data_IF_233003648421
#
_entry.id   IF_233003648421
#
_cell.length_a   1.000
_cell.length_b   1.000
_cell.length_c   1.000
_cell.angle_alpha   90.00
_cell.angle_beta   90.00
_cell.angle_gamma   90.00
#
_symmetry.space_group_name_H-M   'P 1'
#
loop_
_entity.id
_entity.type
_entity.pdbx_description
1 polymer ?
#
# COMPACT_ATOMS: atom_id res chain seq x y z
N UNK A 1 1.70 6.69 2.79
CA UNK A 1 1.89 8.13 3.32
C UNK A 1 2.54 8.43 2.04
N UNK A 2 3.75 8.29 2.00
CA UNK A 2 4.63 9.00 0.69
C UNK A 2 4.79 8.44 -0.43
N UNK A 3 3.74 7.32 -0.97
CA UNK A 3 3.32 6.44 -2.27
C UNK A 3 4.63 5.69 -2.37
N UNK A 4 5.20 5.09 -1.76
CA UNK A 4 6.30 3.77 -1.49
C UNK A 4 6.35 3.11 -2.20
N UNK A 5 5.05 2.02 -2.76
CA UNK A 5 4.73 0.87 -2.95
C UNK A 5 4.70 0.60 -4.40
N UNK A 6 5.26 -0.29 -4.99
CA UNK A 6 5.34 -0.72 -6.36
C UNK A 6 3.71 -0.56 -7.03
N UNK A 7 3.12 -0.79 -6.62
CA UNK A 7 1.00 -0.29 -7.00
C UNK A 7 0.76 1.17 -7.49
N UNK A 8 1.91 1.87 -6.73
CA UNK A 8 1.71 3.46 -7.08
C UNK A 8 2.14 3.72 -8.43
N UNK A 9 3.08 2.69 -8.84
CA UNK A 9 3.77 2.86 -10.60
C UNK A 9 3.30 1.97 -11.58
N UNK A 10 2.58 0.78 -11.03
CA UNK A 10 2.15 -0.22 -11.71
C UNK A 10 0.69 0.43 -12.39
N UNK A 11 0.98 0.28 -14.09
CA UNK A 11 -0.41 0.73 -15.00
C UNK A 11 -1.51 0.37 -15.00
N UNK A 12 -1.59 -0.82 -14.25
CA UNK A 12 -2.54 -1.90 -14.21
C UNK A 12 -2.68 -1.78 -13.14
N UNK A 13 -2.67 -1.60 -11.68
CA UNK A 13 -3.19 -1.70 -10.70
C UNK A 13 -3.35 0.06 -10.50
N UNK A 14 -3.05 0.84 -11.11
CA UNK A 14 -3.72 2.32 -11.33
C UNK A 14 -5.01 2.55 -11.93
N UNK A 15 -5.27 1.46 -12.81
CA UNK A 15 -6.27 1.73 -13.51
C UNK A 15 -7.42 0.29 -13.19
N UNK A 16 -7.30 -0.45 -12.58
CA UNK A 16 -8.27 -1.74 -11.90
C UNK A 16 -9.51 -0.73 -10.89
N UNK A 17 -10.67 -1.27 -11.17
CA UNK A 17 -11.08 -0.98 -9.97
C UNK A 17 -10.98 -1.89 -9.06
N UNK A 18 -10.06 -2.24 -8.18
CA UNK A 18 -10.41 -2.67 -7.12
C UNK A 18 -9.36 -2.58 -6.29
N UNK A 19 -8.40 -3.35 -4.80
CA UNK A 19 -7.48 -2.89 -4.37
C UNK A 19 -6.25 -3.24 -4.96
N UNK A 20 -5.36 -2.08 -5.20
CA UNK A 20 -4.59 -2.07 -5.40
C UNK A 20 -3.05 -3.48 -5.69
N UNK A 21 -2.99 -3.98 -4.22
CA UNK A 21 -1.83 -4.94 -4.03
C UNK A 21 -2.71 -6.44 -4.38
N UNK A 22 -4.07 -6.85 -5.06
CA UNK A 22 -4.72 -7.72 -5.47
C UNK A 22 -4.18 -7.92 -6.62
N UNK A 23 -4.41 -6.85 -7.57
CA UNK A 23 -3.83 -6.75 -8.98
C UNK A 23 -2.26 -7.73 -9.00
N UNK A 24 -1.30 -6.84 -7.96
CA UNK A 24 -0.27 -7.48 -7.95
C UNK A 24 -0.56 -9.65 -7.19
N UNK A 25 -1.01 -9.43 -6.28
CA UNK A 25 -1.66 -10.58 -5.86
C UNK A 25 -1.60 -11.72 -6.92
N UNK A 26 -3.06 -11.07 -7.32
CA UNK A 26 -3.40 -12.10 -8.35
C UNK A 26 -2.42 -12.45 -9.63
N UNK A 27 -1.78 -11.25 -10.10
CA UNK A 27 -0.84 -11.94 -11.05
C UNK A 27 0.36 -13.05 -10.51
N UNK A 28 0.55 -12.69 -9.06
CA UNK A 28 2.32 -13.59 -9.24
C UNK A 28 1.94 -14.60 -8.41
N UNK A 29 0.38 -15.15 -7.36
CA UNK A 29 -0.03 -15.88 -6.79
C UNK A 29 -1.42 -16.72 -7.19
N UNK A 30 -1.97 -16.45 -8.51
CA UNK A 30 -3.22 -16.52 -8.58
C UNK A 30 -4.60 -16.25 -7.78
N UNK A 31 -5.64 -16.45 -8.07
CA UNK A 31 -6.72 -16.31 -7.81
C UNK A 31 -6.58 -17.44 -6.24
N UNK A 32 -6.82 -17.29 -4.95
CA UNK A 32 -6.45 -17.51 -3.80
C UNK A 32 -7.69 -17.98 -3.35
N UNK A 33 -8.55 -18.94 -4.37
CA UNK A 33 -9.49 -19.45 -4.09
C UNK A 33 -9.80 -20.66 -3.87
N UNK A 34 -8.36 -21.49 -4.29
CA UNK A 34 -7.91 -22.99 -4.29
C UNK A 34 -7.76 -22.86 -2.64
N UNK A 35 -7.50 -22.19 -1.58
CA UNK A 35 -7.48 -22.51 -0.47
C UNK A 35 -8.91 -22.80 0.61
N UNK A 36 -9.93 -22.12 -0.29
CA UNK A 36 -11.35 -23.32 0.39
C UNK A 36 -11.70 -23.78 -0.20
N UNK A 37 -12.75 -24.68 0.50
CA UNK A 37 -13.10 -26.05 0.27
C UNK A 37 -13.73 -25.71 -1.30
N UNK A 38 -14.19 -26.51 -2.25
CA UNK A 38 -14.76 -25.71 -3.53
C UNK A 38 -16.20 -25.93 -3.79
N UNK A 39 -17.16 -26.03 -2.54
CA UNK A 39 -18.30 -25.93 -2.19
C UNK A 39 -18.73 -24.96 -1.46
N UNK A 40 -17.63 -24.59 -0.49
CA UNK A 40 -17.96 -22.87 -0.24
C UNK A 40 -17.45 -22.23 -1.29
N UNK A 41 -16.48 -22.18 -2.24
CA UNK A 41 -16.26 -21.24 -3.44
C UNK A 41 -17.20 -20.81 -3.81
N UNK A 42 -18.24 -22.23 -4.13
CA UNK A 42 -19.53 -22.01 -5.10
C UNK A 42 -20.46 -21.35 -4.38
N UNK A 43 -20.20 -21.50 -3.02
CA UNK A 43 -21.65 -20.25 -2.56
C UNK A 43 -20.87 -19.14 -2.22
N UNK A 44 -19.51 -18.70 -2.04
CA UNK A 44 -18.88 -17.37 -2.11
C UNK A 44 -18.80 -16.75 -3.34
N UNK A 45 -19.88 -15.61 -3.36
CA UNK A 45 -19.28 -14.73 -4.80
C UNK A 45 -19.07 -13.84 -3.85
N UNK A 46 -17.42 -14.07 -3.56
CA UNK A 46 -15.90 -13.29 -3.54
C UNK A 46 -15.58 -12.63 -4.77
N UNK A 47 -15.58 -12.90 -5.84
CA UNK A 47 -15.92 -11.42 -6.75
C UNK A 47 -16.63 -10.06 -6.46
N UNK A 48 -17.74 -10.30 -5.78
CA UNK A 48 -18.88 -9.33 -5.62
C UNK A 48 -18.12 -8.52 -4.19
N UNK A 49 -18.22 -9.48 -3.71
CA UNK A 49 -17.55 -9.04 -2.54
C UNK A 49 -16.13 -8.20 -1.82
N UNK A 50 -15.21 -8.41 -2.95
CA UNK A 50 -14.63 -8.07 -3.31
C UNK A 50 -14.79 -6.35 -3.91
N UNK A 51 -15.77 -6.38 -4.84
CA UNK A 51 -16.10 -5.23 -5.47
C UNK A 51 -16.85 -4.77 -4.81
N UNK A 52 -17.88 -5.20 -3.98
CA UNK A 52 -18.40 -3.72 -3.45
C UNK A 52 -17.52 -3.49 -1.68
N UNK A 53 -16.72 -4.77 -1.18
CA UNK A 53 -15.70 -4.03 -0.20
C UNK A 53 -15.10 -2.32 -1.10
N UNK A 54 -14.57 -2.74 -2.16
CA UNK A 54 -13.80 -1.89 -3.22
C UNK A 54 -14.74 -0.11 -3.18
N UNK A 55 -16.10 -0.79 -3.21
CA UNK A 55 -16.78 0.68 -3.72
C UNK A 55 -17.23 1.25 -2.49
N UNK A 56 -17.58 0.52 -1.60
CA UNK A 56 -17.48 1.47 -0.41
C UNK A 56 -16.70 1.98 0.40
N UNK A 57 -15.07 1.55 0.12
CA UNK A 57 -14.26 2.17 0.00
C UNK A 57 -13.63 3.06 -0.14
N UNK A 58 -14.11 3.44 -1.60
CA UNK A 58 -13.79 4.73 -2.07
C UNK A 58 -14.59 5.81 -2.51
N UNK A 59 -16.37 5.05 -2.06
CA UNK A 59 -17.24 6.15 -2.08
C UNK A 59 -17.62 7.60 -1.76
N UNK A 60 -16.54 7.60 -0.07
CA UNK A 60 -16.51 8.72 0.38
C UNK A 60 -15.56 9.79 -0.05
N UNK A 61 -15.35 9.59 -0.80
CA UNK A 61 -13.84 10.16 -1.48
C UNK A 61 -14.18 10.92 -2.79
N UNK A 62 -14.59 12.57 -2.25
CA UNK A 62 -14.86 13.78 -3.24
C UNK A 62 -13.69 14.12 -4.05
N UNK A 63 -14.16 14.17 -5.28
CA UNK A 63 -12.59 14.78 -5.94
C UNK A 63 -13.11 16.21 -5.98
N UNK A 64 -11.71 17.01 -5.66
CA UNK A 64 -11.59 18.60 -5.78
C UNK A 64 -11.55 18.96 -6.87
N UNK A 65 -11.76 20.55 -6.73
CA UNK A 65 -11.54 21.37 -7.90
C UNK A 65 -10.53 21.51 -8.45
N UNK A 66 -10.74 21.21 -9.90
CA UNK A 66 -9.72 21.44 -11.00
C UNK A 66 -8.55 19.95 -10.63
N UNK A 67 -8.88 18.96 -10.19
CA UNK A 67 -8.08 17.75 -10.07
C UNK A 67 -8.42 17.03 -11.34
N UNK A 68 -7.18 16.34 -11.65
CA UNK A 68 -6.72 15.91 -12.95
C UNK A 68 -7.54 14.62 -12.44
N UNK A 69 -7.99 13.42 -13.62
CA UNK A 69 -8.39 11.96 -13.41
C UNK A 69 -7.20 11.32 -12.88
N UNK A 70 -5.91 11.31 -13.20
CA UNK A 70 -4.64 11.29 -12.42
C UNK A 70 -4.72 11.37 -11.06
N UNK A 71 -4.53 12.42 -10.77
CA UNK A 71 -4.33 12.99 -9.25
C UNK A 71 -5.63 12.32 -8.28
N UNK A 72 -6.70 12.63 -9.04
CA UNK A 72 -7.71 12.09 -8.53
C UNK A 72 -7.75 10.34 -8.54
N UNK A 73 -7.16 9.74 -9.25
CA UNK A 73 -6.81 8.38 -8.85
C UNK A 73 -5.88 7.99 -7.83
N UNK A 74 -4.84 8.74 -8.21
CA UNK A 74 -3.71 8.64 -7.07
C UNK A 74 -4.17 8.60 -5.75
N UNK A 75 -5.01 9.94 -5.80
CA UNK A 75 -5.88 9.99 -3.81
C UNK A 75 -6.33 8.91 -3.30
N UNK A 76 -7.32 8.05 -4.45
CA UNK A 76 -8.41 7.09 -4.31
C UNK A 76 -7.08 5.87 -3.80
N UNK A 77 -6.08 5.85 -4.77
CA UNK A 77 -4.80 4.36 -4.55
C UNK A 77 -4.34 4.72 -2.58
N UNK A 78 -3.89 6.53 -2.75
CA UNK A 78 -3.59 6.64 -1.36
C UNK A 78 -4.54 6.74 -0.05
N UNK A 79 -5.66 6.87 -0.51
CA UNK A 79 -7.02 6.79 0.72
C UNK A 79 -7.01 4.80 1.20
N UNK A 80 -7.31 4.35 -0.25
CA UNK A 80 -7.03 2.72 -0.06
C UNK A 80 -5.73 2.03 0.91
N UNK A 81 -4.84 2.32 0.26
CA UNK A 81 -3.49 2.32 1.46
C UNK A 81 -3.94 2.32 3.23
N UNK A 82 -3.67 4.04 3.41
CA UNK A 82 -4.19 4.55 4.65
C UNK A 82 -5.11 3.66 5.27
N UNK A 83 -6.04 3.41 4.84
CA UNK A 83 -7.58 3.16 5.71
C UNK A 83 -7.61 1.51 5.21
N UNK A 84 -6.76 0.76 4.21
CA UNK A 84 -7.45 -0.87 4.62
C UNK A 84 -5.83 -1.42 4.36
N UNK A 85 -4.90 -1.32 3.86
CA UNK A 85 -3.56 -1.80 3.64
C UNK A 85 -2.79 -1.71 4.81
N UNK A 86 -2.76 -0.36 5.62
CA UNK A 86 -1.42 0.11 6.09
C UNK A 86 -2.01 -0.55 7.62
N UNK A 87 -3.24 -0.66 7.86
CA UNK A 87 -3.61 -1.23 8.91
C UNK A 87 -3.43 -2.95 9.44
N UNK A 88 -3.48 -3.81 8.33
CA UNK A 88 -2.65 -5.04 8.43
C UNK A 88 -1.04 -5.18 8.57
N UNK A 89 -0.17 -4.01 8.46
CA UNK A 89 1.21 -3.98 9.15
C UNK A 89 0.68 -2.90 10.67
N UNK A 90 0.16 -2.56 10.87
CA UNK A 90 -0.37 -1.88 12.47
C UNK A 90 -0.62 -3.47 13.02
N UNK A 91 -1.45 -4.08 12.37
CA UNK A 91 -1.91 -5.60 13.56
C UNK A 91 -0.71 -6.02 13.91
N UNK A 92 -0.10 -6.81 12.52
CA UNK A 92 1.43 -7.54 12.66
C UNK A 92 2.28 -6.88 13.54
N UNK A 93 2.66 -5.56 13.92
CA UNK A 93 3.53 -5.17 13.98
C UNK A 93 3.33 -4.62 15.63
N UNK A 94 1.90 -4.21 16.09
CA UNK A 94 1.40 -4.72 17.27
C UNK A 94 1.28 -5.61 18.00
N UNK A 95 0.77 -6.58 17.57
CA UNK A 95 0.80 -7.90 17.94
C UNK A 95 2.16 -8.63 18.34
N UNK A 96 3.20 -8.68 17.05
CA UNK A 96 4.53 -9.18 17.31
C UNK A 96 5.42 -8.28 18.73
N UNK A 97 4.97 -6.51 18.80
CA UNK A 97 5.62 -5.70 19.93
C UNK A 97 5.20 -6.63 20.93
N UNK A 98 4.26 -6.21 21.06
CA UNK A 98 3.17 -6.55 22.45
C UNK A 98 3.55 -8.33 23.19
N UNK A 99 4.07 -8.73 22.12
CA UNK A 99 4.12 -9.94 23.19
C UNK A 99 5.41 -10.27 23.41
N UNK A 100 6.03 -9.09 23.00
CA UNK A 100 7.57 -8.93 24.36
C UNK A 100 7.33 -7.85 25.35
N UNK A 101 6.36 -7.20 25.34
CA UNK A 101 5.98 -5.80 25.88
C UNK A 101 6.42 -4.94 25.37
N UNK A 102 6.99 -4.61 24.45
CA UNK A 102 7.42 -3.71 23.63
C UNK A 102 6.68 -2.78 23.14
N UNK A 103 6.57 -1.39 23.57
CA UNK A 103 5.60 -0.26 22.95
C UNK A 103 6.23 0.40 21.52
N UNK A 104 5.91 -0.40 20.01
CA UNK A 104 6.75 0.59 19.29
C UNK A 104 5.53 1.65 18.45
N UNK A 105 5.91 2.77 18.49
CA UNK A 105 5.28 4.12 17.96
C UNK A 105 5.44 3.77 16.21
N UNK A 106 5.00 4.47 15.41
CA UNK A 106 4.90 4.80 13.85
C UNK A 106 4.70 6.19 13.87
N UNK A 107 5.60 7.02 13.70
CA UNK A 107 5.56 8.66 13.58
C UNK A 107 4.99 9.28 12.09
N UNK A 108 5.53 8.02 11.37
CA UNK A 108 4.36 8.19 10.19
C UNK A 108 3.29 8.12 10.02
N UNK A 109 2.84 7.86 10.88
CA UNK A 109 1.35 6.99 10.82
C UNK A 109 0.52 8.45 11.84
N UNK A 110 1.16 9.65 12.05
CA UNK A 110 0.34 10.83 13.06
C UNK A 110 -0.18 11.63 11.78
N UNK A 111 -1.33 11.56 12.50
CA UNK A 111 -2.95 12.22 11.89
C UNK A 111 -2.30 13.37 11.22
N UNK A 112 -1.45 14.31 11.37
CA UNK A 112 -1.79 15.47 11.11
C UNK A 112 -0.17 16.01 9.41
N UNK A 113 0.46 14.67 9.78
CA UNK A 113 1.74 14.20 8.53
C UNK A 113 0.29 13.57 7.74
N UNK A 114 -0.18 12.89 7.98
CA UNK A 114 -1.16 12.09 6.94
C UNK A 114 -1.72 12.77 6.46
N UNK A 115 -2.46 13.87 6.97
CA UNK A 115 -3.41 14.53 6.70
C UNK A 115 -2.63 15.51 5.44
N UNK A 116 -1.40 16.15 6.17
CA UNK A 116 -1.11 16.99 5.17
C UNK A 116 -0.09 16.26 3.52
N UNK A 117 0.17 14.81 3.79
CA UNK A 117 0.55 14.66 2.94
C UNK A 117 -0.47 13.69 1.47
N UNK A 118 -1.55 13.09 2.10
CA UNK A 118 -2.71 12.94 1.67
C UNK A 118 -2.78 13.78 0.66
N UNK A 119 -3.29 15.24 1.41
CA UNK A 119 -3.54 16.41 0.45
C UNK A 119 -2.56 16.68 -0.36
N UNK A 120 -1.30 16.30 -0.28
CA UNK A 120 -0.30 16.89 -1.33
C UNK A 120 -0.67 16.46 -2.57
N UNK A 121 -0.38 16.63 -3.62
CA UNK A 121 -0.23 16.42 -5.41
C UNK A 121 0.30 15.22 -5.70
N UNK A 122 0.65 14.02 -6.53
CA UNK A 122 1.03 13.26 -6.56
C UNK A 122 2.11 13.44 -7.53
N UNK A 123 2.12 14.52 -8.36
CA UNK A 123 3.23 15.21 -8.88
C UNK A 123 3.91 16.07 -8.07
N UNK A 124 3.94 16.00 -6.83
CA UNK A 124 4.99 16.48 -6.26
C UNK A 124 5.38 15.14 -4.70
N UNK A 125 4.83 14.26 -5.11
CA UNK A 125 5.25 13.34 -3.85
C UNK A 125 5.96 12.50 -4.84
N UNK A 126 6.22 12.35 -6.19
CA UNK A 126 7.43 11.06 -7.43
C UNK A 126 6.97 12.71 -8.78
N UNK A 127 7.69 13.48 -8.37
CA UNK A 127 8.06 14.53 -9.77
C UNK A 127 8.95 13.75 -10.58
N UNK A 128 9.76 13.22 -9.83
CA UNK A 128 11.29 12.40 -10.84
C UNK A 128 10.90 11.04 -11.02
N UNK A 129 8.99 10.57 -10.64
CA UNK A 129 9.42 9.48 -10.83
C UNK A 129 9.74 8.32 -10.01
N UNK A 130 10.54 8.49 -8.90
CA UNK A 130 11.36 7.78 -7.87
C UNK A 130 10.13 7.95 -6.67
N UNK A 131 10.07 6.59 -6.42
CA UNK A 131 9.35 6.44 -4.98
C UNK A 131 9.19 6.95 -3.28
N UNK A 132 8.87 8.42 -2.77
CA UNK A 132 8.93 8.79 -1.85
C UNK A 132 9.87 9.85 -1.84
N UNK A 133 9.92 10.44 -3.28
CA UNK A 133 11.01 11.67 -3.90
C UNK A 133 10.37 12.94 -2.67
N UNK A 134 9.33 13.55 -2.21
CA UNK A 134 8.91 13.97 -1.43
C UNK A 134 9.46 13.79 0.00
N UNK A 135 9.66 12.73 0.78
CA UNK A 135 10.40 12.14 1.80
C UNK A 135 11.92 12.54 1.57
N UNK A 136 12.47 11.81 0.52
CA UNK A 136 14.08 11.96 0.02
C UNK A 136 14.44 13.41 0.07
N UNK A 137 13.70 14.18 -0.61
CA UNK A 137 13.83 15.83 -0.36
C UNK A 137 13.93 16.25 0.65
N UNK A 138 12.47 15.90 1.22
CA UNK A 138 12.79 16.60 2.40
C UNK A 138 13.50 16.27 3.48
N UNK A 139 14.62 14.81 3.29
CA UNK A 139 15.78 14.88 4.33
C UNK A 139 16.79 14.82 3.79
N UNK A 140 17.09 15.28 2.50
CA UNK A 140 18.34 15.45 1.91
C UNK A 140 19.01 15.81 2.41
N UNK A 141 19.42 16.78 2.88
CA UNK A 141 20.34 17.81 4.39
C UNK A 141 20.61 16.97 5.34
N UNK A 142 19.58 16.15 5.84
CA UNK A 142 20.01 15.17 7.03
C UNK A 142 20.25 13.58 7.00
N UNK A 143 20.05 13.02 5.69
CA UNK A 143 20.87 11.94 5.49
C UNK A 143 21.94 11.88 4.78
N UNK A 144 23.00 10.60 4.86
CA UNK A 144 24.21 10.40 3.98
C UNK A 144 23.18 9.90 2.45
N UNK A 145 24.43 10.39 1.67
CA UNK A 145 23.65 9.94 -0.03
C UNK A 145 23.60 8.80 -0.47
N UNK A 146 24.18 7.84 0.62
CA UNK A 146 24.20 6.26 0.01
C UNK A 146 22.18 5.93 0.86
N UNK A 147 21.83 6.30 1.93
CA UNK A 147 20.58 5.77 2.56
C UNK A 147 19.19 6.71 1.55
N UNK A 148 19.78 8.36 0.78
CA UNK A 148 18.82 8.73 -0.38
C UNK A 148 18.42 8.31 -1.19
N UNK A 149 19.91 7.92 -1.74
CA UNK A 149 19.90 6.85 -3.14
C UNK A 149 19.30 5.46 -2.97
N UNK A 150 19.41 4.99 -2.13
CA UNK A 150 19.16 3.61 -1.91
C UNK A 150 17.66 3.49 -2.63
N UNK A 151 17.47 2.18 -3.10
CA UNK A 151 15.93 1.89 -3.79
C UNK A 151 15.45 1.09 -2.55
N UNK A 152 13.93 1.66 -2.51
CA UNK A 152 13.22 0.72 -1.76
C UNK A 152 13.51 -1.02 -1.70
N UNK A 153 13.24 -1.51 -0.87
CA UNK A 153 13.59 -3.17 -0.68
C UNK A 153 12.69 -3.11 0.30
N UNK A 154 11.56 -3.84 -0.11
CA UNK A 154 10.55 -4.62 1.12
C UNK A 154 11.52 -4.80 2.35
N UNK A 155 10.96 -5.58 3.54
CA UNK A 155 11.37 -5.86 4.86
C UNK A 155 11.34 -7.05 4.38
N UNK A 156 13.02 -7.86 5.29
CA UNK A 156 13.25 -9.20 5.20
C UNK A 156 12.48 -10.08 4.49
N UNK A 157 11.83 -10.77 3.50
CA UNK A 157 11.68 -11.91 3.28
C UNK A 157 12.41 -13.17 3.46
N UNK A 158 12.70 -14.45 4.11
CA UNK A 158 13.63 -15.01 4.07
C UNK A 158 13.97 -15.25 2.81
N UNK A 159 14.90 -15.14 2.57
CA UNK A 159 15.76 -14.91 1.40
C UNK A 159 17.21 -16.29 1.14
N UNK A 160 16.52 -16.63 2.02
CA UNK A 160 17.75 -18.30 1.67
C UNK A 160 16.39 -19.78 1.12
N UNK A 161 17.48 -19.49 0.23
CA UNK A 161 16.57 -20.91 -0.96
C UNK A 161 16.11 -21.82 -0.15
N UNK A 162 17.02 -22.33 0.82
CA UNK A 162 16.78 -23.56 1.63
C UNK A 162 15.47 -23.52 2.56
N UNK A 163 15.40 -22.30 2.94
CA UNK A 163 13.84 -22.33 3.19
C UNK A 163 12.27 -22.61 3.15
N UNK A 164 12.31 -22.14 1.97
CA UNK A 164 11.20 -22.59 0.94
C UNK A 164 11.19 -24.37 0.43
N UNK A 165 12.69 -24.43 0.39
CA UNK A 165 12.44 -26.43 0.39
C UNK A 165 12.28 -27.05 1.23
N UNK A 166 12.45 -26.16 2.52
CA UNK A 166 12.00 -26.96 3.60
C UNK A 166 10.48 -26.95 4.28
N UNK A 167 10.08 -26.20 3.43
CA UNK A 167 8.12 -26.11 3.98
C UNK A 167 7.86 -27.35 3.11
#
# INVERSE_FOLDING_TARGET
VFGGYLQFFDEEARRADTFPWLVSMIRHMGEDTDVLRPELTAELDLPAYVADGYRDAVAGIRRLDGESDFEYRMRRICHLHLTRFVRILLDRKDRASMAVGLEVRVPFCDHRLVEYVYNTPWALKSFDGREKTLLREATADVLPQSVYDRVKSPYPSTQDPQYAAAL
#
